data_IF_510981562402
#
_entry.id   IF_510981562402
#
_cell.length_a   1.000
_cell.length_b   1.000
_cell.length_c   1.000
_cell.angle_alpha   90.00
_cell.angle_beta   90.00
_cell.angle_gamma   90.00
#
_symmetry.space_group_name_H-M   'P 1'
#
loop_
_entity.id
_entity.type
_entity.pdbx_description
1 polymer ?
#
# COMPACT_ATOMS: atom_id res chain seq x y z
N UNK A 1 70.24 5.49 30.81
CA UNK A 1 69.27 6.19 31.11
C UNK A 1 68.02 5.65 31.10
N UNK A 2 67.36 4.53 31.92
CA UNK A 2 67.03 3.29 31.12
C UNK A 2 65.44 3.53 31.81
N UNK A 3 64.57 3.64 30.55
CA UNK A 3 63.27 3.67 30.73
C UNK A 3 62.30 2.45 30.76
N UNK A 4 61.29 2.50 31.70
CA UNK A 4 61.12 1.47 32.19
C UNK A 4 59.34 1.27 31.43
N UNK A 5 59.17 0.54 30.43
CA UNK A 5 58.33 0.09 29.66
C UNK A 5 56.79 -0.49 30.91
N UNK A 6 55.56 0.35 30.88
CA UNK A 6 54.41 -0.40 31.57
C UNK A 6 53.93 -1.82 31.12
N UNK A 7 54.22 -2.35 32.01
CA UNK A 7 53.18 -3.84 31.63
C UNK A 7 52.23 -3.98 31.30
N UNK A 8 52.29 -4.37 29.74
CA UNK A 8 51.11 -4.81 28.88
C UNK A 8 50.17 -5.80 28.89
N UNK A 9 50.81 -6.70 29.97
CA UNK A 9 50.66 -7.98 30.33
C UNK A 9 49.70 -8.16 31.00
N UNK A 10 49.22 -7.51 31.90
CA UNK A 10 48.51 -7.63 33.37
C UNK A 10 47.18 -7.11 33.13
N UNK A 11 46.95 -5.72 31.82
CA UNK A 11 45.53 -5.29 31.94
C UNK A 11 45.09 -5.88 30.89
N UNK A 12 45.30 -6.84 30.12
CA UNK A 12 44.99 -7.65 28.73
C UNK A 12 43.34 -8.33 29.41
N UNK A 13 43.71 -9.59 30.48
CA UNK A 13 42.39 -10.14 31.03
C UNK A 13 41.73 -9.62 31.85
N UNK A 14 41.68 -8.20 32.16
CA UNK A 14 40.47 -7.46 32.97
C UNK A 14 39.97 -7.02 31.59
N UNK A 15 40.04 -6.35 30.80
CA UNK A 15 39.53 -5.94 29.67
C UNK A 15 38.23 -7.06 28.88
N UNK A 16 38.85 -8.21 29.04
CA UNK A 16 38.51 -9.30 28.26
C UNK A 16 37.25 -9.59 29.34
N UNK A 17 37.32 -9.97 30.50
CA UNK A 17 36.36 -10.03 31.58
C UNK A 17 35.23 -8.94 31.52
N UNK A 18 35.48 -7.92 31.59
CA UNK A 18 34.28 -6.81 31.11
C UNK A 18 33.60 -7.28 29.71
N UNK A 19 33.95 -7.16 29.08
CA UNK A 19 33.44 -7.20 27.52
C UNK A 19 32.72 -8.87 27.99
N UNK A 20 33.23 -9.79 28.41
CA UNK A 20 32.37 -11.01 28.08
C UNK A 20 31.07 -10.87 29.64
N UNK A 21 31.11 -9.96 30.40
CA UNK A 21 30.42 -9.61 31.67
C UNK A 21 29.47 -8.59 30.77
N UNK A 22 29.82 -7.85 29.93
CA UNK A 22 28.84 -6.80 29.38
C UNK A 22 27.43 -7.74 28.31
N UNK A 23 28.59 -8.45 27.62
CA UNK A 23 27.39 -9.70 26.96
C UNK A 23 26.39 -10.61 27.23
N UNK A 24 27.05 -11.09 28.67
CA UNK A 24 26.03 -11.80 29.76
C UNK A 24 24.86 -11.14 30.02
N UNK A 25 25.08 -9.94 30.51
CA UNK A 25 24.28 -9.30 31.12
C UNK A 25 23.17 -8.39 30.03
N UNK A 26 23.92 -8.34 28.69
CA UNK A 26 22.69 -7.99 27.58
C UNK A 26 22.07 -9.37 26.97
N UNK A 27 22.42 -10.24 27.29
CA UNK A 27 21.43 -11.49 26.95
C UNK A 27 20.78 -11.70 28.19
N UNK A 28 21.06 -11.39 29.39
CA UNK A 28 19.93 -11.74 30.31
C UNK A 28 19.06 -10.68 30.33
N UNK A 29 19.33 -9.74 30.02
CA UNK A 29 18.26 -8.52 29.78
C UNK A 29 17.07 -9.07 28.46
N UNK A 30 17.59 -9.04 27.68
CA UNK A 30 16.78 -9.61 26.61
C UNK A 30 15.66 -10.89 27.04
N UNK A 31 16.36 -11.67 27.42
CA UNK A 31 15.68 -12.97 27.75
C UNK A 31 14.39 -12.53 29.12
N UNK A 32 15.07 -11.94 29.67
CA UNK A 32 13.82 -11.61 31.14
C UNK A 32 13.50 -10.63 30.84
N UNK A 33 13.42 -9.82 29.67
CA UNK A 33 11.92 -8.88 29.13
C UNK A 33 11.03 -9.89 28.33
N UNK A 34 9.73 -10.17 29.65
CA UNK A 34 9.14 -10.47 28.62
C UNK A 34 7.99 -9.62 28.71
N UNK A 35 7.78 -9.26 26.70
CA UNK A 35 6.98 -8.80 26.09
C UNK A 35 5.81 -8.89 27.08
N UNK A 36 4.55 -7.72 26.98
CA UNK A 36 3.37 -7.91 27.85
C UNK A 36 2.06 -8.69 26.63
N UNK A 37 1.55 -9.55 26.84
CA UNK A 37 0.93 -9.62 26.03
C UNK A 37 -0.27 -8.94 25.58
N UNK A 38 -0.24 -8.79 24.22
CA UNK A 38 -1.00 -7.63 23.33
C UNK A 38 -2.37 -7.53 23.70
N UNK A 39 -2.81 -6.31 23.80
CA UNK A 39 -4.29 -6.44 23.96
C UNK A 39 -5.28 -6.66 23.17
N UNK A 40 -6.17 -7.85 23.10
CA UNK A 40 -6.89 -8.56 21.93
C UNK A 40 -7.92 -7.81 21.39
N UNK A 41 -7.68 -7.41 19.81
CA UNK A 41 -8.23 -7.24 19.17
C UNK A 41 -9.49 -7.05 19.33
N UNK A 42 -10.51 -5.94 19.82
CA UNK A 42 -11.92 -5.70 19.48
C UNK A 42 -12.56 -5.97 18.68
N UNK A 43 -12.70 -7.23 18.57
CA UNK A 43 -14.23 -7.37 17.59
C UNK A 43 -15.18 -6.22 17.19
N UNK A 44 -14.69 -6.31 16.06
CA UNK A 44 -16.06 -5.11 15.87
C UNK A 44 -17.26 -5.51 15.35
N UNK A 45 -18.30 -4.97 16.06
CA UNK A 45 -19.38 -5.05 15.95
C UNK A 45 -19.74 -5.23 14.35
N UNK A 46 -20.75 -6.29 13.99
CA UNK A 46 -20.93 -6.37 12.60
C UNK A 46 -21.69 -5.16 12.02
N UNK A 47 -21.73 -4.27 11.20
CA UNK A 47 -22.30 -3.14 10.65
C UNK A 47 -23.96 -4.13 9.71
N UNK A 48 -24.94 -4.51 9.89
CA UNK A 48 -25.88 -4.69 9.31
C UNK A 48 -25.86 -3.71 8.17
N UNK A 49 -26.10 -4.42 6.60
CA UNK A 49 -26.45 -3.53 5.16
C UNK A 49 -27.86 -4.26 5.04
N UNK A 50 -29.06 -3.07 5.06
CA UNK A 50 -30.10 -3.69 4.50
C UNK A 50 -30.10 -3.07 3.23
N UNK A 51 -30.00 -3.93 2.28
CA UNK A 51 -30.40 -3.43 0.71
C UNK A 51 -31.69 -2.93 0.47
N UNK A 52 -32.06 -2.07 0.53
CA UNK A 52 -33.08 -1.40 -0.12
C UNK A 52 -33.39 -1.41 -1.96
N UNK A 53 -34.05 -2.50 -2.07
CA UNK A 53 -34.43 -2.01 -3.54
C UNK A 53 -34.68 -1.20 -4.14
N UNK A 54 -34.37 -0.29 -5.14
CA UNK A 54 -34.28 1.05 -5.48
C UNK A 54 -36.11 1.03 -6.10
N UNK A 55 -36.56 2.08 -6.39
CA UNK A 55 -37.68 1.85 -7.22
C UNK A 55 -37.86 2.05 -8.58
N UNK A 56 -38.84 1.63 -9.29
CA UNK A 56 -38.50 0.67 -10.96
C UNK A 56 -38.63 2.46 -11.77
N UNK A 57 -37.48 2.64 -12.64
CA UNK A 57 -37.85 3.47 -13.00
C UNK A 57 -39.03 4.35 -13.56
N UNK A 58 -39.04 5.44 -13.42
CA UNK A 58 -40.43 6.07 -14.24
C UNK A 58 -40.32 5.83 -15.73
N UNK A 59 -41.54 5.60 -15.86
CA UNK A 59 -42.28 4.89 -17.47
C UNK A 59 -42.17 6.27 -18.23
N UNK A 60 -41.24 5.86 -19.71
CA UNK A 60 -40.90 6.88 -20.69
C UNK A 60 -41.99 7.64 -21.07
N UNK A 61 -41.91 9.37 -20.98
CA UNK A 61 -42.92 10.01 -21.34
C UNK A 61 -42.93 9.78 -22.56
N UNK A 62 -44.44 9.60 -23.28
CA UNK A 62 -44.68 9.60 -24.56
C UNK A 62 -44.58 10.89 -25.35
N UNK A 63 -43.95 11.10 -26.26
CA UNK A 63 -43.32 12.02 -27.55
C UNK A 63 -43.94 12.92 -27.37
N UNK A 64 -44.50 14.01 -27.49
CA UNK A 64 -45.20 15.11 -27.77
C UNK A 64 -45.33 15.19 -28.84
N UNK A 65 -47.02 15.28 -29.36
CA UNK A 65 -47.58 15.33 -30.89
C UNK A 65 -46.89 16.31 -31.37
N UNK A 66 -46.54 17.13 -32.56
CA UNK A 66 -46.14 18.08 -33.52
C UNK A 66 -47.65 19.16 -33.32
N UNK A 67 -47.00 20.24 -32.89
CA UNK A 67 -47.52 21.19 -32.67
C UNK A 67 -48.16 22.22 -33.89
N UNK A 68 -49.94 22.03 -33.62
CA UNK A 68 -50.52 22.96 -34.93
C UNK A 68 -49.97 24.80 -34.75
N UNK A 69 -49.79 24.98 -35.92
CA UNK A 69 -49.19 26.58 -36.21
C UNK A 69 -49.78 27.25 -35.50
N UNK A 70 -49.27 28.97 -35.22
CA UNK A 70 -49.84 30.34 -34.55
C UNK A 70 -50.90 30.87 -34.79
N UNK A 71 -51.94 30.85 -34.41
CA UNK A 71 -52.96 32.05 -34.59
C UNK A 71 -53.16 32.66 -33.63
N UNK A 72 -53.46 34.34 -33.67
CA UNK A 72 -53.20 35.26 -33.06
C UNK A 72 -54.58 35.47 -32.08
N UNK A 73 -54.84 36.62 -31.20
CA UNK A 73 -55.04 35.95 -29.45
C UNK A 73 -56.29 36.53 -29.41
N UNK A 74 -57.26 36.08 -27.66
CA UNK A 74 -57.65 37.46 -27.11
C UNK A 74 -58.29 36.40 -26.23
N UNK A 75 -57.85 36.30 -24.79
CA UNK A 75 -59.00 37.03 -24.10
C UNK A 75 -58.30 36.27 -22.52
N UNK A 76 -58.51 37.74 -21.32
CA UNK A 76 -57.58 37.72 -20.14
C UNK A 76 -58.85 36.38 -19.21
N UNK A 77 -58.33 35.70 -18.50
CA UNK A 77 -59.35 34.73 -17.50
C UNK A 77 -58.02 35.48 -15.96
N UNK A 78 -59.07 35.91 -14.63
CA UNK A 78 -58.85 36.31 -13.45
C UNK A 78 -58.55 35.41 -12.75
N UNK A 79 -57.46 35.65 -11.75
CA UNK A 79 -56.60 34.33 -10.54
C UNK A 79 -57.74 34.90 -9.65
N UNK A 80 -58.33 33.51 -9.20
CA UNK A 80 -58.63 33.28 -7.71
C UNK A 80 -58.24 33.58 -6.88
N UNK A 81 -57.85 34.06 -5.73
CA UNK A 81 -56.81 34.11 -4.43
C UNK A 81 -57.07 33.15 -3.51
N UNK A 82 -56.22 32.30 -2.68
CA UNK A 82 -55.97 30.74 -2.55
C UNK A 82 -56.98 31.11 -1.33
N UNK A 83 -57.49 30.36 -0.64
CA UNK A 83 -58.52 30.06 0.59
C UNK A 83 -57.33 29.93 1.96
N UNK A 84 -57.86 30.78 3.17
CA UNK A 84 -56.85 30.53 4.12
C UNK A 84 -56.51 29.53 5.10
N UNK A 85 -55.86 28.95 5.33
CA UNK A 85 -55.52 28.05 6.06
C UNK A 85 -56.85 27.44 7.75
N UNK A 86 -57.17 26.38 7.43
CA UNK A 86 -58.35 26.03 8.90
C UNK A 86 -56.99 25.64 9.59
N UNK A 87 -57.40 25.38 11.08
CA UNK A 87 -56.30 25.01 12.10
C UNK A 87 -55.95 23.50 12.23
N UNK A 88 -54.74 23.37 11.68
CA UNK A 88 -54.37 21.57 12.13
C UNK A 88 -54.64 21.46 13.43
N UNK A 89 -55.37 20.07 14.34
CA UNK A 89 -55.33 19.64 15.13
C UNK A 89 -53.98 18.67 15.27
N UNK A 90 -53.41 18.50 16.53
CA UNK A 90 -52.20 18.48 16.62
C UNK A 90 -52.91 16.65 17.07
N UNK A 91 -51.81 15.57 16.05
CA UNK A 91 -52.42 14.38 16.35
C UNK A 91 -52.01 14.25 17.97
N UNK A 92 -51.99 13.05 18.44
CA UNK A 92 -51.85 12.37 20.00
C UNK A 92 -49.98 11.75 19.55
N UNK A 93 -49.40 12.31 20.63
CA UNK A 93 -47.69 11.64 20.89
C UNK A 93 -48.30 10.39 21.14
N UNK A 94 -48.49 9.61 20.08
CA UNK A 94 -47.68 8.12 19.81
C UNK A 94 -46.33 7.51 21.25
N UNK A 95 -47.08 7.10 22.15
CA UNK A 95 -45.93 6.25 23.01
C UNK A 95 -45.06 5.71 22.50
N UNK A 96 -43.77 5.82 22.44
CA UNK A 96 -42.76 4.68 21.60
C UNK A 96 -42.96 3.75 22.38
N UNK A 97 -43.01 2.21 21.57
CA UNK A 97 -43.09 0.93 21.60
C UNK A 97 -41.36 0.79 22.00
N UNK A 98 -41.40 0.01 23.27
CA UNK A 98 -39.83 -0.40 23.37
C UNK A 98 -39.34 -1.36 22.34
N UNK A 99 -38.35 -1.86 21.63
CA UNK A 99 -37.88 -2.68 20.92
C UNK A 99 -38.09 -3.84 21.15
N UNK A 100 -39.01 -4.48 20.69
CA UNK A 100 -38.51 -6.32 20.95
C UNK A 100 -37.13 -7.01 20.77
N UNK A 101 -36.49 -6.96 21.79
CA UNK A 101 -35.18 -7.89 21.45
C UNK A 101 -35.54 -8.78 20.48
N UNK A 102 -35.19 -8.67 19.36
CA UNK A 102 -35.02 -10.09 18.48
C UNK A 102 -33.76 -10.97 18.56
N UNK A 103 -34.20 -12.20 18.92
CA UNK A 103 -33.01 -12.82 19.50
C UNK A 103 -32.84 -13.64 17.89
N UNK A 104 -31.47 -12.95 17.60
CA UNK A 104 -30.97 -13.60 16.40
C UNK A 104 -30.77 -15.27 16.64
N UNK A 105 -31.17 -16.10 15.27
CA UNK A 105 -31.43 -17.32 15.63
C UNK A 105 -29.45 -17.70 15.18
N UNK A 106 -29.01 -18.35 15.95
CA UNK A 106 -27.43 -18.69 15.21
C UNK A 106 -27.92 -19.00 13.90
N UNK A 107 -26.85 -18.69 13.28
CA UNK A 107 -26.83 -19.49 11.63
C UNK A 107 -26.52 -20.73 12.31
N UNK A 108 -27.06 -21.58 10.68
CA UNK A 108 -26.98 -23.20 11.14
C UNK A 108 -25.68 -23.10 10.90
N UNK A 109 -25.04 -24.68 11.98
CA UNK A 109 -23.62 -24.85 12.08
C UNK A 109 -23.68 -25.41 10.66
N UNK A 110 -23.10 -24.88 9.36
CA UNK A 110 -22.30 -25.21 8.47
C UNK A 110 -20.81 -25.80 8.89
N UNK A 111 -20.73 -26.69 8.51
CA UNK A 111 -19.03 -27.74 8.46
C UNK A 111 -18.91 -26.89 6.97
N UNK A 112 -17.46 -26.17 7.71
CA UNK A 112 -16.70 -25.64 6.45
C UNK A 112 -16.27 -26.60 5.93
N UNK A 113 -16.80 -26.62 3.73
CA UNK A 113 -16.27 -27.53 3.19
C UNK A 113 -14.91 -26.91 3.15
N UNK A 114 -13.76 -27.92 3.32
CA UNK A 114 -12.28 -27.80 3.31
C UNK A 114 -11.97 -27.29 1.90
N UNK A 115 -11.70 -26.34 1.36
CA UNK A 115 -11.65 -25.71 0.38
C UNK A 115 -10.23 -26.40 -0.05
N UNK A 116 -10.04 -27.41 -0.96
CA UNK A 116 -9.03 -27.95 -1.18
C UNK A 116 -7.57 -26.74 -1.51
N UNK A 117 -6.67 -26.82 -1.52
CA UNK A 117 -5.50 -25.86 -2.29
C UNK A 117 -5.52 -25.61 -3.56
N UNK A 118 -5.63 -24.83 -4.02
CA UNK A 118 -5.84 -24.67 -5.67
C UNK A 118 -4.06 -24.26 -5.86
N UNK A 119 -4.29 -25.55 -7.11
CA UNK A 119 -2.71 -25.71 -7.69
C UNK A 119 -2.17 -24.64 -7.89
N UNK A 120 -0.52 -24.83 -7.71
CA UNK A 120 0.19 -23.68 -7.14
C UNK A 120 0.21 -22.79 -9.34
N UNK A 121 0.17 -21.57 -8.76
CA UNK A 121 0.10 -20.28 -10.13
C UNK A 121 1.30 -20.40 -10.59
N UNK A 122 1.77 -19.92 -11.89
CA UNK A 122 3.11 -19.89 -12.31
C UNK A 122 4.20 -19.27 -11.17
N UNK A 123 5.12 -19.26 -10.78
CA UNK A 123 5.94 -18.37 -10.62
C UNK A 123 6.10 -16.86 -10.89
N UNK A 124 6.06 -16.09 -9.95
CA UNK A 124 6.74 -14.82 -10.54
C UNK A 124 7.94 -14.74 -11.31
N UNK A 125 8.19 -14.03 -11.95
CA UNK A 125 9.66 -13.82 -13.12
C UNK A 125 10.05 -12.87 -12.31
N UNK A 126 11.62 -13.51 -12.07
CA UNK A 126 12.91 -12.66 -11.26
C UNK A 126 13.38 -12.46 -13.07
N UNK A 127 13.95 -11.14 -12.71
CA UNK A 127 14.93 -10.30 -13.08
C UNK A 127 16.14 -10.15 -12.88
N UNK A 128 17.11 -10.56 -13.81
CA UNK A 128 18.40 -10.36 -13.61
C UNK A 128 19.20 -9.27 -13.74
N UNK A 129 20.43 -8.93 -13.55
CA UNK A 129 21.21 -7.66 -14.15
C UNK A 129 20.89 -7.09 -15.29
N UNK A 130 21.15 -8.30 -16.45
CA UNK A 130 20.61 -7.67 -17.76
C UNK A 130 19.36 -7.12 -18.19
N UNK A 131 18.31 -7.49 -17.54
CA UNK A 131 17.22 -7.11 -18.08
C UNK A 131 16.55 -6.04 -17.04
N UNK A 132 17.24 -5.85 -15.88
CA UNK A 132 17.19 -4.22 -15.00
C UNK A 132 18.59 -3.09 -15.70
N UNK A 133 19.19 -3.50 -16.60
CA UNK A 133 20.00 -2.20 -17.19
C UNK A 133 19.35 -1.31 -17.72
N UNK A 134 19.00 -0.31 -17.15
CA UNK A 134 18.53 0.76 -17.39
C UNK A 134 17.40 1.51 -16.24
N UNK A 135 17.09 0.17 -15.28
CA UNK A 135 16.32 -0.04 -14.81
C UNK A 135 16.42 1.89 -13.82
N UNK A 136 14.84 2.10 -13.34
CA UNK A 136 14.55 3.73 -12.66
C UNK A 136 14.89 3.15 -11.20
N UNK A 137 15.69 3.85 -10.81
CA UNK A 137 16.23 3.45 -8.94
C UNK A 137 16.26 4.51 -8.28
N UNK A 138 16.35 4.50 -6.80
CA UNK A 138 16.41 5.87 -5.86
C UNK A 138 17.41 6.86 -6.60
N UNK A 139 17.18 7.87 -6.88
CA UNK A 139 17.96 8.96 -7.28
C UNK A 139 18.45 8.93 -8.99
N UNK A 140 17.61 8.32 -9.68
CA UNK A 140 17.53 8.43 -11.27
C UNK A 140 16.30 8.77 -11.12
N UNK A 141 16.90 10.27 -11.53
CA UNK A 141 15.77 11.24 -11.60
C UNK A 141 15.19 11.22 -13.15
N UNK A 142 14.29 11.51 -13.50
CA UNK A 142 13.64 11.48 -15.45
C UNK A 142 14.25 12.90 -15.87
N UNK A 143 15.24 12.46 -16.06
CA UNK A 143 16.45 13.15 -16.64
C UNK A 143 17.62 12.23 -17.77
N UNK A 144 16.88 11.87 -18.50
CA UNK A 144 17.76 11.16 -20.08
C UNK A 144 18.49 11.61 -20.45
N UNK A 145 19.96 11.49 -19.91
CA UNK A 145 21.30 12.02 -20.31
C UNK A 145 22.24 10.99 -20.11
N UNK A 146 22.37 10.44 -20.97
CA UNK A 146 23.97 9.61 -20.95
C UNK A 146 25.34 10.71 -20.41
N UNK A 147 25.26 10.98 -19.47
CA UNK A 147 26.50 11.44 -19.03
C UNK A 147 27.71 10.20 -18.74
N UNK A 148 28.52 10.19 -19.10
CA UNK A 148 30.06 9.75 -19.21
C UNK A 148 30.82 10.18 -17.71
N UNK A 149 30.53 9.54 -16.48
CA UNK A 149 30.77 9.82 -15.34
C UNK A 149 32.14 8.63 -15.44
N UNK A 150 33.37 9.90 -15.50
CA UNK A 150 34.77 8.84 -15.50
C UNK A 150 34.87 9.10 -13.92
N UNK A 151 34.15 7.64 -12.87
CA UNK A 151 34.84 7.86 -11.77
C UNK A 151 36.20 7.90 -11.40
N UNK A 152 36.75 8.55 -10.90
CA UNK A 152 37.92 8.50 -10.80
C UNK A 152 38.12 7.96 -9.21
N UNK A 153 39.24 7.01 -9.10
CA UNK A 153 39.58 6.42 -7.50
C UNK A 153 40.10 7.20 -6.91
N UNK A 154 39.61 6.80 -5.41
CA UNK A 154 40.20 7.50 -4.16
C UNK A 154 39.71 7.94 -3.36
N UNK A 155 39.24 7.68 -2.46
CA UNK A 155 38.17 8.47 -0.92
C UNK A 155 37.94 7.58 0.24
N UNK A 156 38.54 7.55 0.99
CA UNK A 156 38.31 6.39 2.36
C UNK A 156 37.46 7.15 2.90
N UNK A 157 36.63 6.27 3.49
CA UNK A 157 35.16 5.89 3.87
C UNK A 157 34.76 7.47 4.68
N UNK A 158 33.56 7.66 5.02
CA UNK A 158 32.90 8.66 5.21
C UNK A 158 31.52 8.40 5.33
N UNK A 159 31.03 8.15 6.19
CA UNK A 159 29.32 8.31 6.77
C UNK A 159 28.87 9.63 5.74
N UNK A 160 28.11 9.54 4.68
CA UNK A 160 27.79 10.65 3.91
C UNK A 160 26.55 10.45 4.22
N UNK A 161 25.39 10.58 5.38
CA UNK A 161 24.02 11.06 4.63
C UNK A 161 23.66 12.41 3.58
N UNK A 162 23.91 11.77 2.50
CA UNK A 162 24.42 12.60 1.18
C UNK A 162 22.50 12.91 0.89
N UNK A 163 21.89 13.89 0.82
CA UNK A 163 20.79 14.30 0.47
C UNK A 163 21.10 14.43 -1.02
N UNK A 164 21.45 13.35 -1.72
CA UNK A 164 21.62 13.76 -3.07
C UNK A 164 20.57 14.29 -4.01
N UNK A 165 20.00 15.74 -4.24
CA UNK A 165 19.30 16.46 -4.65
C UNK A 165 19.93 16.27 -6.42
N UNK A 166 19.01 14.84 -6.82
CA UNK A 166 18.54 14.20 -7.76
C UNK A 166 17.08 14.01 -8.21
N UNK A 167 16.51 14.73 -7.09
CA UNK A 167 15.19 14.65 -6.83
C UNK A 167 14.17 15.60 -7.85
N UNK A 168 13.94 15.73 -9.50
CA UNK A 168 12.85 16.24 -10.14
C UNK A 168 11.63 16.41 -8.41
N UNK A 169 10.93 17.59 -8.35
CA UNK A 169 9.50 17.51 -7.79
C UNK A 169 8.52 16.12 -7.61
N UNK A 170 9.10 15.43 -8.61
CA UNK A 170 8.08 13.67 -8.26
C UNK A 170 9.36 12.82 -8.75
N UNK A 171 10.24 12.14 -7.11
CA UNK A 171 11.25 11.14 -7.56
C UNK A 171 10.34 10.03 -6.58
N UNK A 172 8.88 9.59 -7.46
CA UNK A 172 7.99 8.50 -6.60
C UNK A 172 9.06 7.24 -6.46
N UNK A 173 10.10 6.64 -7.42
CA UNK A 173 11.24 5.66 -7.05
C UNK A 173 11.22 5.56 -5.33
N UNK A 174 12.02 7.00 -5.09
CA UNK A 174 12.70 7.40 -3.79
C UNK A 174 11.31 6.87 -2.52
N UNK A 175 10.09 7.67 -3.07
CA UNK A 175 9.37 7.87 -2.20
C UNK A 175 8.25 6.36 -1.71
N UNK A 176 8.17 5.68 -3.02
CA UNK A 176 7.67 4.29 -2.97
C UNK A 176 8.31 3.45 -1.90
N UNK A 177 9.59 3.73 -2.81
CA UNK A 177 10.98 2.34 -1.44
C UNK A 177 10.86 2.81 0.18
N UNK A 178 10.78 4.22 -0.05
CA UNK A 178 10.87 4.69 1.62
C UNK A 178 9.83 3.79 1.82
N UNK A 179 8.62 4.41 1.83
CA UNK A 179 7.38 3.65 2.43
C UNK A 179 7.30 2.18 2.61
N UNK A 180 7.85 1.35 1.85
CA UNK A 180 7.68 0.17 1.16
C UNK A 180 9.15 -0.43 2.43
N UNK A 181 9.96 0.19 2.23
CA UNK A 181 11.31 -0.16 3.37
C UNK A 181 10.63 0.05 4.78
N UNK A 182 9.96 0.94 5.06
CA UNK A 182 9.40 1.64 6.67
C UNK A 182 8.41 0.50 6.86
N UNK A 183 7.38 -0.04 5.98
CA UNK A 183 6.63 -1.46 6.55
C UNK A 183 7.39 -2.69 6.73
N UNK A 184 7.00 -3.02 7.79
CA UNK A 184 8.53 -3.90 8.50
C UNK A 184 7.63 -5.30 7.70
N UNK A 185 6.05 -5.59 7.54
CA UNK A 185 5.68 -6.43 7.00
C UNK A 185 5.33 -7.07 5.70
N UNK A 186 5.36 -5.73 4.64
CA UNK A 186 6.05 -5.50 3.56
C UNK A 186 7.27 -6.08 3.46
N UNK A 187 8.40 -5.39 4.05
CA UNK A 187 9.78 -5.54 4.04
C UNK A 187 10.05 -7.42 3.97
N UNK A 188 9.60 -8.02 4.94
CA UNK A 188 9.44 -9.44 5.69
C UNK A 188 8.69 -10.21 4.20
N UNK A 189 7.62 -9.65 4.01
CA UNK A 189 7.25 -10.28 2.76
C UNK A 189 7.79 -10.58 1.39
N UNK A 190 8.95 -9.59 1.21
CA UNK A 190 9.36 -9.53 0.23
C UNK A 190 10.42 -9.99 -0.04
N UNK A 191 11.41 -10.08 1.72
CA UNK A 191 12.26 -11.04 2.01
C UNK A 191 11.85 -12.62 1.83
N UNK A 192 10.94 -12.65 2.58
CA UNK A 192 10.74 -14.57 2.27
C UNK A 192 10.40 -14.81 1.09
N UNK A 193 9.79 -13.90 -0.01
CA UNK A 193 9.44 -14.40 -1.07
C UNK A 193 11.06 -14.61 -1.89
N UNK A 194 11.98 -13.68 -1.51
CA UNK A 194 13.17 -13.49 -2.20
C UNK A 194 13.84 -15.09 -2.10
N UNK A 195 13.94 -15.56 -0.70
CA UNK A 195 14.53 -16.44 -0.01
C UNK A 195 13.69 -18.09 -0.86
N UNK A 196 11.82 -18.20 -0.85
CA UNK A 196 11.51 -19.23 -1.59
C UNK A 196 11.55 -19.11 -3.02
N UNK A 197 11.95 -18.44 -3.64
CA UNK A 197 12.11 -18.42 -5.20
C UNK A 197 13.61 -18.02 -5.34
N UNK A 198 14.18 -18.25 -4.29
CA UNK A 198 15.90 -18.41 -4.67
C UNK A 198 16.30 -17.29 -5.23
N UNK A 199 15.59 -16.02 -5.22
CA UNK A 199 16.28 -14.93 -6.03
C UNK A 199 17.56 -14.71 -5.83
N UNK A 200 18.40 -14.44 -4.94
CA UNK A 200 20.00 -14.62 -4.88
C UNK A 200 19.84 -13.26 -5.63
N UNK A 201 19.47 -11.87 -5.15
CA UNK A 201 19.51 -10.64 -5.25
C UNK A 201 18.82 -10.41 -6.56
N UNK A 202 18.42 -11.16 -7.63
CA UNK A 202 17.32 -11.03 -8.33
C UNK A 202 16.08 -10.23 -7.97
N UNK A 203 15.53 -9.51 -9.02
CA UNK A 203 13.98 -8.37 -8.94
C UNK A 203 12.94 -9.73 -8.87
N UNK A 204 12.04 -9.64 -8.38
CA UNK A 204 10.38 -9.79 -8.44
C UNK A 204 9.63 -9.00 -9.20
N UNK A 205 9.38 -9.39 -10.29
CA UNK A 205 8.42 -8.16 -10.92
C UNK A 205 7.30 -9.02 -10.24
N UNK A 206 6.71 -7.41 -10.03
CA UNK A 206 5.35 -7.93 -9.44
C UNK A 206 4.38 -6.77 -10.07
N UNK A 207 4.44 -6.33 -10.81
CA UNK A 207 3.98 -5.13 -11.92
C UNK A 207 4.01 -5.20 -13.36
N UNK A 208 3.33 -5.60 -14.06
CA UNK A 208 4.03 -4.97 -15.59
C UNK A 208 2.67 -4.49 -16.44
N UNK A 209 2.19 -3.76 -16.21
CA UNK A 209 1.09 -3.28 -16.92
C UNK A 209 -0.32 -3.83 -16.24
N UNK A 210 -0.14 -5.16 -15.82
CA UNK A 210 -1.31 -5.54 -14.45
C UNK A 210 -0.31 -5.76 -13.22
N UNK A 211 -1.41 -6.05 -12.46
CA UNK A 211 -1.10 -6.57 -11.02
C UNK A 211 0.02 -8.45 -11.02
N UNK A 212 0.72 -8.77 -10.84
CA UNK A 212 0.93 -10.56 -11.20
C UNK A 212 1.30 -11.02 -10.19
N UNK A 213 0.37 -11.68 -9.94
CA UNK A 213 -0.12 -13.20 -8.74
C UNK A 213 0.67 -14.38 -9.13
N UNK A 214 1.35 -14.93 -8.06
CA UNK A 214 0.87 -16.35 -8.12
C UNK A 214 -0.08 -16.98 -6.95
N UNK A 215 -0.73 -17.84 -7.15
CA UNK A 215 -2.34 -18.17 -6.85
C UNK A 215 -2.19 -18.29 -5.33
N UNK A 216 -0.92 -19.47 -4.64
CA UNK A 216 -0.61 -19.40 -3.20
C UNK A 216 -0.43 -18.33 -2.46
N UNK A 217 -0.16 -17.06 -2.97
CA UNK A 217 -0.28 -15.59 -2.51
C UNK A 217 -1.49 -15.07 -2.04
N UNK A 218 -2.74 -15.58 -2.43
CA UNK A 218 -3.86 -14.85 -1.91
C UNK A 218 -4.30 -14.78 -0.77
N UNK A 219 -4.11 -13.57 0.07
CA UNK A 219 -4.07 -13.31 1.13
C UNK A 219 -2.99 -13.37 2.08
N UNK A 220 -1.52 -13.42 1.61
CA UNK A 220 -0.40 -13.86 1.97
C UNK A 220 0.91 -12.93 1.90
N UNK A 221 1.19 -12.37 2.13
CA UNK A 221 3.10 -11.91 1.78
C UNK A 221 3.09 -11.01 0.54
N UNK A 222 3.08 -11.42 -0.55
CA UNK A 222 3.33 -10.03 -1.87
C UNK A 222 1.83 -9.68 -2.04
N UNK A 223 1.11 -10.05 -1.81
CA UNK A 223 -0.36 -9.43 -1.52
C UNK A 223 -0.38 -7.78 -0.76
N UNK A 224 -0.04 -7.87 0.21
CA UNK A 224 0.13 -6.96 0.93
C UNK A 224 1.26 -5.94 0.73
N UNK A 225 2.40 -6.51 -0.24
CA UNK A 225 3.58 -5.17 -0.86
C UNK A 225 2.67 -4.99 -2.22
N UNK A 226 1.67 -5.43 -3.04
CA UNK A 226 1.14 -4.79 -3.84
C UNK A 226 -0.10 -3.99 -3.60
N UNK A 227 -0.98 -3.82 -2.31
CA UNK A 227 -1.40 -3.14 -1.78
C UNK A 227 -0.74 -1.86 -1.47
N UNK A 228 -0.17 -2.28 -0.44
CA UNK A 228 0.88 -1.18 0.14
C UNK A 228 1.30 -0.37 -0.79
N UNK A 229 1.59 -1.13 -1.69
CA UNK A 229 2.20 0.16 -3.21
C UNK A 229 1.30 0.72 -3.95
N UNK A 230 -0.12 0.18 -4.50
CA UNK A 230 -1.14 1.44 -4.82
C UNK A 230 -1.49 2.26 -3.79
N UNK A 231 -1.46 1.89 -2.72
CA UNK A 231 -2.07 2.63 -1.20
C UNK A 231 -0.66 4.32 -1.63
N UNK A 232 0.61 3.80 -1.27
CA UNK A 232 1.49 5.04 -1.37
C UNK A 232 1.19 5.71 -2.77
N UNK A 233 0.83 5.14 -3.70
CA UNK A 233 0.94 5.70 -4.79
C UNK A 233 -0.52 7.00 -5.22
N UNK A 234 -1.26 6.00 -4.39
CA UNK A 234 -2.96 6.67 -4.62
C UNK A 234 -2.53 7.91 -3.63
N UNK A 235 -2.08 8.72 -3.01
CA UNK A 235 -1.82 9.29 -1.70
C UNK A 235 -1.18 10.55 -2.57
N UNK A 236 -0.14 9.57 -3.50
CA UNK A 236 1.22 10.65 -4.11
C UNK A 236 0.17 11.81 -4.74
N UNK A 237 1.15 13.09 -4.96
CA UNK A 237 0.19 14.19 -5.68
C UNK A 237 0.14 13.95 -6.90
N UNK A 238 -1.07 14.36 -7.83
CA UNK A 238 -1.58 14.03 -8.46
C UNK A 238 -0.79 14.34 -9.54
N UNK A 239 0.29 15.60 -9.49
CA UNK A 239 1.44 15.84 -10.80
C UNK A 239 2.42 14.84 -10.79
N UNK A 240 2.61 13.87 -9.42
CA UNK A 240 3.67 12.88 -9.49
C UNK A 240 3.32 11.33 -10.15
N UNK A 241 1.67 11.41 -9.65
CA UNK A 241 1.06 9.97 -9.80
C UNK A 241 0.85 10.04 -11.77
N UNK A 242 0.63 11.11 -12.14
CA UNK A 242 0.96 11.20 -13.54
C UNK A 242 2.48 11.44 -14.01
N UNK A 243 3.33 11.18 -13.69
CA UNK A 243 4.48 10.95 -13.83
C UNK A 243 4.84 10.28 -14.79
N UNK A 244 5.17 9.83 -16.26
CA UNK A 244 5.30 9.26 -17.24
C UNK A 244 6.99 8.33 -16.76
N UNK A 245 6.65 7.26 -17.12
CA UNK A 245 7.99 6.20 -16.59
C UNK A 245 8.07 5.61 -17.69
N UNK A 246 9.38 5.09 -17.85
CA UNK A 246 9.85 4.13 -19.22
C UNK A 246 10.75 3.13 -18.69
N UNK A 247 10.53 1.78 -19.36
CA UNK A 247 11.16 0.04 -18.89
C UNK A 247 11.06 0.28 -17.63
N UNK A 248 11.63 -0.06 -16.19
CA UNK A 248 11.19 -0.41 -14.88
C UNK A 248 11.81 0.33 -14.00
N UNK A 249 10.71 -0.01 -12.92
CA UNK A 249 11.82 0.83 -11.55
C UNK A 249 11.82 -0.29 -10.68
N UNK A 250 13.01 0.01 -10.28
CA UNK A 250 13.28 -1.20 -8.98
C UNK A 250 13.46 -0.62 -7.56
N UNK A 251 12.66 -1.10 -6.95
CA UNK A 251 12.60 -0.79 -5.32
C UNK A 251 13.70 -1.82 -4.40
N UNK A 252 14.59 -1.32 -3.76
CA UNK A 252 15.46 -2.08 -2.77
C UNK A 252 14.90 -2.10 -1.79
N UNK A 253 14.74 -3.33 -1.14
CA UNK A 253 14.12 -3.61 0.19
C UNK A 253 15.12 -3.95 1.50
N UNK A 254 16.23 -4.49 0.85
CA UNK A 254 17.69 -4.27 1.71
C UNK A 254 18.52 -4.20 1.10
N UNK A 255 19.74 -3.52 2.03
CA UNK A 255 21.18 -3.12 1.33
C UNK A 255 21.78 -4.01 0.98
N UNK A 256 22.22 -4.01 0.15
CA UNK A 256 23.75 -5.12 -0.08
C UNK A 256 23.25 -5.80 -1.73
N UNK A 257 24.40 -6.03 -2.04
CA UNK A 257 23.87 -6.98 -3.58
C UNK A 257 23.14 -7.88 -3.68
N UNK A 258 22.88 -8.49 -2.61
CA UNK A 258 22.11 -9.76 -2.58
C UNK A 258 20.39 -9.46 -2.21
N UNK A 259 20.04 -8.32 -2.07
CA UNK A 259 18.96 -7.61 -1.13
C UNK A 259 17.93 -7.91 -1.93
N UNK A 260 16.95 -8.00 -1.13
CA UNK A 260 15.22 -8.45 -2.08
C UNK A 260 15.07 -7.21 -2.38
N UNK A 261 14.77 -7.55 -3.74
CA UNK A 261 14.43 -6.43 -4.41
C UNK A 261 13.02 -6.71 -5.53
N UNK A 262 12.54 -5.63 -5.63
CA UNK A 262 11.13 -5.69 -6.40
C UNK A 262 10.99 -5.01 -7.25
N UNK A 263 10.71 -5.24 -9.01
CA UNK A 263 10.37 -4.69 -10.08
C UNK A 263 9.11 -4.17 -10.43
N UNK A 264 8.59 -2.77 -10.89
CA UNK A 264 7.89 -2.25 -11.64
C UNK A 264 7.94 -1.97 -12.90
N UNK A 265 7.29 -2.19 -13.71
CA UNK A 265 7.06 -1.32 -15.12
C UNK A 265 6.62 -2.38 -16.66
N UNK A 266 6.45 -1.54 -17.63
CA UNK A 266 6.09 -2.19 -19.09
C UNK A 266 6.28 -1.11 -19.92
N UNK A 267 7.80 -1.42 -21.15
CA UNK A 267 7.59 -0.12 -21.87
C UNK A 267 7.55 1.32 -21.79
N UNK A 268 6.43 1.86 -21.93
CA UNK A 268 5.51 3.07 -21.26
C UNK A 268 4.97 3.54 -20.39
N UNK A 269 4.99 3.85 -19.33
CA UNK A 269 3.51 3.50 -18.19
C UNK A 269 3.78 4.99 -17.15
N UNK A 270 2.69 5.32 -16.40
CA UNK A 270 2.74 6.10 -15.20
C UNK A 270 2.35 5.58 -14.24
N UNK A 271 2.45 5.86 -12.72
CA UNK A 271 2.41 5.46 -11.55
C UNK A 271 1.23 5.03 -11.09
N UNK A 272 0.12 6.47 -11.62
CA UNK A 272 -1.80 6.13 -11.61
C UNK A 272 -1.67 4.66 -12.45
N UNK A 273 -0.95 4.37 -13.18
CA UNK A 273 -1.36 2.75 -13.77
C UNK A 273 -1.03 1.55 -12.89
N UNK A 274 -1.05 1.86 -11.79
CA UNK A 274 -0.75 0.86 -10.24
C UNK A 274 -2.27 0.49 -9.75
N UNK A 275 -2.86 1.28 -9.95
CA UNK A 275 -4.16 1.77 -9.24
C UNK A 275 -5.04 1.20 -9.91
N UNK A 276 -4.93 0.72 -11.36
CA UNK A 276 -6.04 -0.63 -11.72
C UNK A 276 -7.03 0.31 -12.62
N UNK A 277 -7.18 1.67 -12.64
CA UNK A 277 -8.10 2.62 -13.67
C UNK A 277 -7.74 1.99 -15.11
N UNK A 278 -9.01 1.37 -15.92
CA UNK A 278 -8.70 1.70 -17.17
C UNK A 278 -10.26 1.47 -17.29
#
# INVERSE_FOLDING_TARGET
MSGERPDRTRRWPLAAACVVAGHAALVLVMTAARPEPLPTPHEAAPVMVELVEPPPPPAPIPAPDPAPTPDAPAAAAQTPAPPKPAPQLRPPAVAAARPRKIVAQPPPDVEPLPAAPAPPGPPLPLLGAAQLAGAATVGSGPGGGAGNGVGGAGGTGGSGAGSGSGGGTCDMVRWVQDAVRDDAAVRRAVIAASEEMNASGRAILVWNGDWLQSRNQSGKGLAGVRQAIALEVAFAPAECKNQRMTGLAVLKLEDGVDGARIALGKGSWRWSDLLGAR
#
